data_IF_256485543773
#
_entry.id   IF_256485543773
#
_cell.length_a   1.000
_cell.length_b   1.000
_cell.length_c   1.000
_cell.angle_alpha   90.00
_cell.angle_beta   90.00
_cell.angle_gamma   90.00
#
_symmetry.space_group_name_H-M   'P 1'
#
loop_
_entity.id
_entity.type
_entity.pdbx_description
1 polymer ?
#
# COMPACT_ATOMS: atom_id res chain seq x y z
N UNK A 1 -59.78 -52.14 -15.25
CA UNK A 1 -61.10 -51.30 -16.01
C UNK A 1 -59.89 -49.46 -15.95
N UNK A 2 -59.99 -48.95 -16.93
CA UNK A 2 -59.06 -47.98 -17.09
C UNK A 2 -59.48 -46.89 -15.86
N UNK A 3 -57.99 -46.41 -15.54
CA UNK A 3 -57.45 -44.54 -15.69
C UNK A 3 -56.18 -44.65 -16.01
N UNK A 4 -55.24 -43.71 -16.83
CA UNK A 4 -54.53 -43.14 -17.26
C UNK A 4 -54.41 -42.18 -16.87
N UNK A 5 -53.23 -41.44 -15.97
CA UNK A 5 -52.62 -39.89 -16.33
C UNK A 5 -51.23 -39.99 -15.54
N UNK A 6 -49.65 -40.26 -16.41
CA UNK A 6 -49.63 -39.06 -17.25
C UNK A 6 -48.73 -38.52 -16.49
N UNK A 7 -47.62 -38.07 -15.63
CA UNK A 7 -46.40 -37.59 -15.78
C UNK A 7 -45.22 -37.65 -15.65
N UNK A 8 -44.26 -37.02 -16.74
CA UNK A 8 -42.75 -37.06 -16.97
C UNK A 8 -41.92 -36.71 -15.58
N UNK A 9 -40.67 -37.73 -14.89
CA UNK A 9 -39.59 -37.78 -14.83
C UNK A 9 -38.51 -37.03 -16.01
N UNK A 10 -38.58 -35.52 -15.65
CA UNK A 10 -37.44 -35.18 -16.16
C UNK A 10 -36.20 -34.84 -15.21
N UNK A 11 -35.44 -35.02 -15.54
CA UNK A 11 -33.98 -34.94 -14.50
C UNK A 11 -32.92 -33.51 -14.75
N UNK A 12 -33.28 -32.18 -14.45
CA UNK A 12 -32.88 -31.05 -15.30
C UNK A 12 -31.45 -31.05 -14.37
N UNK A 13 -30.23 -32.23 -15.16
CA UNK A 13 -29.14 -32.15 -15.09
C UNK A 13 -28.70 -30.44 -15.46
N UNK A 14 -28.32 -29.50 -14.96
CA UNK A 14 -28.33 -28.22 -15.03
C UNK A 14 -26.29 -28.10 -14.92
N UNK A 15 -26.55 -28.12 -16.62
CA UNK A 15 -24.72 -28.40 -16.89
C UNK A 15 -24.60 -26.91 -16.96
N UNK A 16 -23.47 -26.70 -15.86
CA UNK A 16 -22.99 -25.37 -15.67
C UNK A 16 -21.77 -25.37 -16.55
N UNK A 17 -22.16 -24.73 -18.22
CA UNK A 17 -20.91 -24.32 -18.99
C UNK A 17 -20.19 -23.52 -18.63
N UNK A 18 -19.38 -23.49 -17.66
CA UNK A 18 -18.41 -22.47 -17.85
C UNK A 18 -17.97 -22.13 -18.92
N UNK A 19 -18.56 -20.83 -19.35
CA UNK A 19 -17.60 -20.34 -20.68
C UNK A 19 -16.30 -19.49 -20.73
N UNK A 20 -15.48 -20.09 -20.67
CA UNK A 20 -13.60 -19.83 -20.44
C UNK A 20 -13.85 -18.00 -20.79
N UNK A 21 -13.68 -17.05 -20.06
CA UNK A 21 -13.26 -15.64 -20.11
C UNK A 21 -11.92 -16.21 -20.33
N UNK A 22 -11.73 -15.87 -21.63
CA UNK A 22 -10.59 -16.16 -22.53
C UNK A 22 -10.04 -14.14 -22.58
N UNK A 23 -9.36 -14.11 -21.29
CA UNK A 23 -8.63 -12.81 -20.83
C UNK A 23 -7.75 -12.46 -21.80
N UNK A 24 -8.04 -11.29 -23.09
CA UNK A 24 -7.29 -11.10 -23.96
C UNK A 24 -5.45 -10.71 -23.25
N UNK A 25 -4.82 -11.58 -23.56
CA UNK A 25 -3.41 -10.72 -23.06
C UNK A 25 -2.89 -9.79 -24.49
N UNK A 26 -3.12 -8.36 -23.95
CA UNK A 26 -2.58 -7.73 -24.88
C UNK A 26 -0.83 -7.93 -24.64
N UNK A 27 -0.42 -8.47 -25.63
CA UNK A 27 1.37 -8.29 -25.72
C UNK A 27 1.94 -7.04 -25.99
N UNK A 28 2.01 -6.39 -24.95
CA UNK A 28 2.38 -4.52 -24.58
C UNK A 28 3.62 -4.69 -25.12
N UNK A 29 4.59 -4.18 -26.44
CA UNK A 29 5.46 -4.35 -26.66
C UNK A 29 7.11 -4.58 -26.07
N UNK A 30 7.93 -5.64 -26.03
CA UNK A 30 9.03 -6.09 -25.22
C UNK A 30 9.60 -4.76 -25.13
N UNK A 31 9.69 -4.07 -24.30
CA UNK A 31 10.50 -2.90 -24.12
C UNK A 31 12.52 -3.75 -24.14
N UNK A 32 12.71 -4.32 -24.90
CA UNK A 32 14.01 -4.82 -25.38
C UNK A 32 15.45 -3.41 -25.11
N UNK A 33 16.37 -4.06 -23.61
CA UNK A 33 17.59 -2.89 -24.02
C UNK A 33 18.72 -3.37 -24.95
N UNK A 34 19.53 -2.85 -25.11
CA UNK A 34 20.17 -2.49 -26.73
C UNK A 34 21.04 -3.68 -26.11
N UNK A 35 21.55 -4.53 -25.53
CA UNK A 35 21.83 -5.35 -24.99
C UNK A 35 21.27 -7.05 -25.56
N UNK A 36 19.93 -6.80 -25.25
CA UNK A 36 19.23 -7.87 -25.86
C UNK A 36 18.81 -8.60 -24.74
N UNK A 37 18.57 -7.96 -23.39
CA UNK A 37 18.48 -8.57 -22.01
C UNK A 37 17.31 -8.46 -21.87
N UNK A 38 16.31 -8.83 -20.89
CA UNK A 38 14.77 -8.87 -20.96
C UNK A 38 14.69 -7.87 -19.71
N UNK A 39 13.45 -6.92 -20.35
CA UNK A 39 13.05 -6.07 -18.79
C UNK A 39 13.07 -6.76 -17.65
N UNK A 40 13.47 -5.98 -16.85
CA UNK A 40 13.01 -7.07 -15.21
C UNK A 40 12.52 -6.03 -14.35
N UNK A 41 11.27 -6.60 -14.46
CA UNK A 41 9.95 -5.24 -13.45
C UNK A 41 10.30 -5.93 -11.82
N UNK A 42 10.33 -5.07 -10.64
CA UNK A 42 9.94 -5.70 -9.39
C UNK A 42 8.75 -5.23 -8.58
N UNK A 43 7.69 -6.21 -8.02
CA UNK A 43 6.96 -5.88 -7.71
C UNK A 43 6.66 -5.99 -6.15
N UNK A 44 6.81 -5.34 -5.16
CA UNK A 44 6.89 -5.14 -3.89
C UNK A 44 5.28 -4.69 -3.05
N UNK A 45 4.74 -5.91 -2.79
CA UNK A 45 2.97 -5.78 -1.90
C UNK A 45 3.56 -5.36 -0.88
N UNK A 46 2.18 -4.57 -0.67
CA UNK A 46 1.74 -4.06 0.59
C UNK A 46 1.70 -5.44 2.03
N UNK A 47 2.12 -4.79 3.29
CA UNK A 47 2.57 -6.57 3.93
C UNK A 47 2.80 -5.40 5.72
N UNK A 48 2.71 -4.13 6.27
CA UNK A 48 3.21 -3.46 7.21
C UNK A 48 4.65 -4.10 7.29
N UNK A 49 4.61 -4.37 8.86
CA UNK A 49 5.95 -4.94 8.89
C UNK A 49 6.71 -5.98 8.46
N UNK A 50 5.76 -7.12 7.66
CA UNK A 50 6.49 -7.97 7.01
C UNK A 50 6.85 -7.54 6.27
N UNK A 51 6.98 -6.50 5.30
CA UNK A 51 7.27 -5.65 4.21
C UNK A 51 8.73 -5.66 4.40
N UNK A 52 9.31 -5.54 5.55
CA UNK A 52 10.57 -5.40 5.61
C UNK A 52 11.59 -6.95 4.85
N UNK A 53 10.97 -7.82 4.56
CA UNK A 53 10.92 -8.91 3.70
C UNK A 53 11.55 -8.79 2.20
N UNK A 54 10.86 -7.60 1.85
CA UNK A 54 11.23 -7.26 0.63
C UNK A 54 13.15 -6.36 0.48
N UNK A 55 13.51 -6.29 1.64
CA UNK A 55 15.15 -5.83 1.62
C UNK A 55 15.68 -7.09 1.22
N UNK A 56 15.58 -8.01 2.00
CA UNK A 56 16.21 -9.09 1.72
C UNK A 56 16.10 -9.73 0.21
N UNK A 57 15.04 -9.72 -0.25
CA UNK A 57 14.68 -10.02 -1.95
C UNK A 57 15.36 -9.05 -2.36
N UNK A 58 15.75 -7.95 -2.12
CA UNK A 58 16.30 -6.86 -3.20
C UNK A 58 18.34 -6.86 -2.79
N UNK A 59 18.61 -7.62 -1.91
CA UNK A 59 19.66 -7.76 -1.13
C UNK A 59 20.64 -8.92 -2.24
N UNK A 60 19.23 -10.31 -2.09
CA UNK A 60 19.54 -11.63 -2.96
C UNK A 60 19.71 -10.91 -4.56
N UNK A 61 18.81 -9.94 -4.95
CA UNK A 61 19.11 -9.43 -6.34
C UNK A 61 20.43 -8.78 -6.95
N UNK A 62 20.44 -8.19 -5.89
CA UNK A 62 22.00 -7.08 -5.87
C UNK A 62 23.58 -8.15 -5.57
N UNK A 63 23.20 -9.03 -4.89
CA UNK A 63 24.23 -10.15 -4.72
C UNK A 63 24.44 -11.22 -6.24
N UNK A 64 23.10 -11.46 -6.72
CA UNK A 64 23.21 -12.20 -8.27
C UNK A 64 23.05 -10.89 -9.29
N UNK A 65 23.58 -10.23 -9.33
CA UNK A 65 23.46 -9.27 -10.16
C UNK A 65 22.96 -8.98 -11.15
N UNK A 66 21.65 -9.53 -10.33
CA UNK A 66 20.23 -9.19 -11.51
C UNK A 66 19.82 -7.98 -11.18
N UNK A 67 20.41 -6.96 -12.75
CA UNK A 67 19.48 -5.59 -12.86
C UNK A 67 18.15 -5.89 -12.52
N UNK A 68 17.71 -4.47 -11.88
CA UNK A 68 16.33 -4.13 -11.69
C UNK A 68 15.69 -2.53 -12.99
N UNK A 69 14.97 -3.07 -13.76
CA UNK A 69 15.12 -1.34 -14.61
C UNK A 69 13.72 -1.19 -14.07
N UNK A 70 12.77 -1.37 -13.77
CA UNK A 70 11.45 -0.71 -13.22
C UNK A 70 10.74 -1.59 -11.81
N UNK A 71 10.13 -0.35 -10.82
CA UNK A 71 9.52 -0.85 -9.44
C UNK A 71 8.52 -0.47 -9.29
N UNK A 72 7.92 -1.19 -8.92
CA UNK A 72 6.38 -0.98 -8.19
C UNK A 72 6.19 -1.32 -7.20
N UNK A 73 5.40 -0.87 -5.86
CA UNK A 73 5.25 -1.51 -4.64
C UNK A 73 3.13 -0.40 -4.00
N UNK A 74 3.45 -1.19 -2.89
CA UNK A 74 2.07 -0.83 -2.10
C UNK A 74 2.53 -0.82 -0.53
N UNK A 75 1.89 0.35 0.10
CA UNK A 75 2.42 0.89 1.08
C UNK A 75 4.04 0.16 1.98
N UNK A 76 4.43 -0.85 2.83
CA UNK A 76 5.16 -0.94 2.94
C UNK A 76 6.21 -1.58 1.62
N UNK A 77 6.09 -2.03 1.15
CA UNK A 77 6.71 -2.33 0.01
C UNK A 77 6.22 -0.69 -1.46
N UNK A 78 5.93 0.36 -1.17
CA UNK A 78 6.38 1.37 -1.85
C UNK A 78 7.66 1.83 -1.14
N UNK A 79 7.48 2.00 0.11
CA UNK A 79 8.62 2.81 0.89
C UNK A 79 9.61 1.94 0.77
N UNK A 80 10.35 0.78 0.73
CA UNK A 80 11.12 -0.06 0.23
C UNK A 80 11.50 0.19 -1.25
N UNK A 81 10.30 -0.11 -2.14
CA UNK A 81 10.83 0.23 -3.79
C UNK A 81 11.20 1.56 -3.84
N UNK A 82 10.16 2.43 -3.01
CA UNK A 82 10.73 4.24 -3.33
C UNK A 82 12.06 4.37 -3.03
N UNK A 83 12.51 4.00 -2.11
CA UNK A 83 13.45 4.24 -1.57
C UNK A 83 15.09 3.76 -2.67
N UNK A 84 14.69 2.31 -2.84
CA UNK A 84 15.78 1.69 -3.72
C UNK A 84 15.74 2.42 -5.52
N UNK A 85 14.89 2.79 -5.65
CA UNK A 85 14.21 3.64 -7.04
C UNK A 85 15.23 5.07 -6.99
N UNK A 86 15.97 5.12 -5.92
CA UNK A 86 16.49 6.57 -5.56
C UNK A 86 17.92 6.34 -5.83
N UNK A 87 17.95 5.25 -5.53
CA UNK A 87 19.54 4.59 -5.93
C UNK A 87 20.57 4.49 -4.72
N UNK A 88 19.54 4.16 -3.66
CA UNK A 88 19.76 3.73 -2.10
C UNK A 88 20.27 1.97 -2.24
N UNK A 89 21.11 1.65 -1.75
CA UNK A 89 21.53 -0.32 -2.11
C UNK A 89 20.54 -0.50 -0.79
N UNK A 90 20.18 -1.80 -1.07
CA UNK A 90 19.46 -2.74 -0.16
C UNK A 90 19.85 -2.79 1.37
N UNK A 91 21.67 -2.83 1.57
CA UNK A 91 21.87 -2.18 3.05
C UNK A 91 21.71 -0.81 3.77
N UNK A 92 21.79 0.09 2.92
CA UNK A 92 21.71 1.87 3.51
C UNK A 92 19.81 1.34 3.91
N UNK A 93 18.80 0.96 2.92
CA UNK A 93 17.19 0.78 3.29
C UNK A 93 17.17 -0.15 5.03
N UNK A 94 17.73 -1.58 4.76
CA UNK A 94 18.09 -2.19 6.08
C UNK A 94 18.23 -1.39 7.42
N UNK A 95 19.61 -0.24 7.21
CA UNK A 95 19.97 0.55 8.32
C UNK A 95 18.63 1.32 9.01
N UNK A 96 17.54 1.34 8.21
CA UNK A 96 16.59 3.09 8.18
C UNK A 96 15.92 1.55 9.54
N UNK A 97 15.70 0.66 8.49
CA UNK A 97 14.62 -0.18 9.43
C UNK A 97 15.34 -0.34 10.66
N UNK A 98 16.25 -0.35 11.11
CA UNK A 98 16.77 -0.84 12.48
C UNK A 98 16.73 0.37 13.34
N UNK A 99 17.12 1.73 12.55
CA UNK A 99 17.47 2.87 13.18
C UNK A 99 15.93 3.53 13.70
N UNK A 100 14.93 3.75 12.96
CA UNK A 100 13.53 4.42 12.98
C UNK A 100 13.01 3.61 13.93
N UNK A 101 12.61 4.81 14.98
CA UNK A 101 11.22 4.24 15.77
C UNK A 101 10.57 4.26 14.74
N UNK A 102 9.88 2.99 14.53
CA UNK A 102 8.21 3.11 13.75
C UNK A 102 7.69 2.64 14.78
N UNK A 103 7.20 2.63 15.89
CA UNK A 103 6.46 2.49 17.15
C UNK A 103 5.80 3.67 17.49
N UNK A 104 6.90 5.00 16.86
CA UNK A 104 6.50 6.51 17.45
C UNK A 104 5.71 7.15 16.05
N UNK A 105 5.84 6.53 14.49
CA UNK A 105 4.82 6.46 13.67
C UNK A 105 3.68 5.89 13.69
N UNK A 106 3.17 5.47 14.85
CA UNK A 106 2.03 4.78 14.84
C UNK A 106 1.06 5.40 16.08
N UNK A 107 1.78 6.29 16.69
CA UNK A 107 1.19 6.90 18.25
C UNK A 107 1.12 8.80 17.88
N UNK A 108 -0.18 8.63 17.08
CA UNK A 108 -0.84 10.35 16.91
C UNK A 108 -1.55 10.88 17.87
N UNK A 109 -1.15 10.42 19.31
CA UNK A 109 -2.16 11.26 20.49
C UNK A 109 -0.91 12.20 21.26
N UNK A 110 -1.13 13.42 21.01
CA UNK A 110 -1.01 14.36 21.58
C UNK A 110 -1.47 14.45 23.31
N UNK A 111 -0.45 14.54 23.89
CA UNK A 111 -1.20 14.32 25.55
C UNK A 111 -1.83 15.72 26.04
N UNK A 112 -3.11 15.34 26.81
CA UNK A 112 -3.61 16.24 27.33
C UNK A 112 -3.37 17.55 27.66
N UNK A 113 -1.78 17.41 28.71
CA UNK A 113 -1.27 18.62 28.87
C UNK A 113 -0.97 19.63 27.64
N UNK A 114 -1.00 19.02 26.43
CA UNK A 114 -0.42 20.16 25.31
C UNK A 114 -1.20 20.82 24.64
N UNK A 115 -2.89 20.28 24.92
CA UNK A 115 -4.30 20.65 24.07
C UNK A 115 -4.31 22.41 24.19
N UNK A 116 -4.80 22.85 23.64
CA UNK A 116 -5.13 23.97 23.60
C UNK A 116 -6.50 24.54 24.90
N UNK A 117 -6.24 25.79 25.95
CA UNK A 117 -7.22 26.17 26.62
C UNK A 117 -8.89 25.92 26.21
N UNK A 118 -8.66 26.45 24.91
CA UNK A 118 -10.14 26.54 24.78
C UNK A 118 -10.76 25.33 23.95
N UNK A 119 -9.60 24.30 24.13
CA UNK A 119 -10.49 23.29 23.46
C UNK A 119 -10.75 22.28 24.04
N UNK A 120 -10.24 22.40 25.73
CA UNK A 120 -10.29 21.87 26.99
C UNK A 120 -12.11 22.66 27.11
N UNK A 121 -12.19 23.58 27.17
CA UNK A 121 -14.02 23.89 27.91
C UNK A 121 -14.78 24.29 26.73
N UNK A 122 -14.57 23.70 25.41
CA UNK A 122 -15.42 23.44 24.92
C UNK A 122 -16.27 21.83 24.69
N UNK A 123 -15.00 20.82 25.53
CA UNK A 123 -15.19 19.68 25.87
C UNK A 123 -15.87 19.58 27.03
N UNK A 124 -15.89 20.22 28.46
CA UNK A 124 -16.05 20.33 29.07
C UNK A 124 -17.72 21.46 29.30
N UNK A 125 -17.75 22.07 28.46
CA UNK A 125 -19.19 22.64 28.29
C UNK A 125 -20.20 21.52 27.56
N UNK A 126 -19.95 21.27 26.87
CA UNK A 126 -21.26 20.10 25.94
C UNK A 126 -21.19 18.71 26.97
N UNK A 127 -20.31 18.30 27.19
CA UNK A 127 -20.37 16.33 27.65
C UNK A 127 -20.43 15.81 26.26
N UNK A 128 -20.27 16.45 25.26
CA UNK A 128 -20.50 15.26 23.74
C UNK A 128 -19.15 15.52 23.67
N UNK A 129 -18.69 13.80 23.94
CA UNK A 129 -17.26 13.49 23.37
C UNK A 129 -17.82 12.62 22.28
N UNK A 130 -17.63 13.67 21.47
CA UNK A 130 -17.02 12.96 19.89
C UNK A 130 -15.90 12.61 20.53
N UNK A 131 -15.29 11.01 20.35
CA UNK A 131 -16.10 9.90 19.75
C UNK A 131 -16.41 8.94 20.16
N UNK A 132 -17.33 9.15 21.42
CA UNK A 132 -17.57 7.45 21.77
C UNK A 132 -18.83 7.34 22.12
N UNK A 133 -19.56 6.47 21.48
CA UNK A 133 -20.79 5.62 21.50
C UNK A 133 -20.99 4.79 23.02
N UNK A 134 -22.24 4.94 23.68
CA UNK A 134 -21.92 4.75 25.18
C UNK A 134 -23.56 3.70 24.76
N UNK A 135 -23.07 2.00 24.83
CA UNK A 135 -24.14 1.24 25.34
C UNK A 135 -23.98 0.88 26.71
N UNK A 136 -24.70 0.35 27.29
CA UNK A 136 -24.63 0.11 29.12
C UNK A 136 -23.30 -1.68 28.77
N UNK A 137 -22.13 -1.60 28.37
CA UNK A 137 -21.25 -2.75 28.81
C UNK A 137 -20.31 -2.87 28.44
N UNK A 138 -19.75 -1.59 27.40
CA UNK A 138 -18.59 -1.52 26.48
C UNK A 138 -17.80 -0.38 26.11
N UNK A 139 -17.02 -0.06 26.61
CA UNK A 139 -15.82 0.95 26.07
C UNK A 139 -15.32 0.60 24.19
N UNK A 140 -15.73 1.73 23.59
CA UNK A 140 -15.05 1.53 22.41
C UNK A 140 -14.61 2.98 21.57
N UNK A 141 -12.92 2.68 21.86
CA UNK A 141 -12.40 3.80 21.26
C UNK A 141 -12.37 3.87 19.90
N UNK A 142 -12.47 4.77 18.82
CA UNK A 142 -12.43 4.74 17.55
C UNK A 142 -10.95 3.89 17.12
N UNK A 143 -11.44 2.65 16.54
CA UNK A 143 -10.13 1.59 15.70
C UNK A 143 -9.56 2.13 14.78
N UNK A 144 -9.48 3.43 14.49
CA UNK A 144 -8.91 4.04 13.21
C UNK A 144 -8.28 5.34 12.76
N UNK A 145 -8.24 6.44 13.53
CA UNK A 145 -7.55 7.41 13.14
C UNK A 145 -5.91 7.95 13.82
N UNK A 146 -4.61 7.13 13.17
CA UNK A 146 -3.53 7.80 13.27
C UNK A 146 -3.66 8.84 12.10
N UNK A 147 -3.12 10.15 12.69
CA UNK A 147 -3.04 11.43 11.87
C UNK A 147 -2.26 11.54 10.85
N UNK A 148 -1.44 10.23 10.44
CA UNK A 148 -0.68 10.29 9.88
C UNK A 148 0.59 11.44 9.98
N UNK A 149 1.14 12.34 10.91
CA UNK A 149 2.44 13.29 10.77
C UNK A 149 3.23 12.58 11.46
N UNK A 150 3.40 11.63 12.65
CA UNK A 150 4.56 10.84 12.80
C UNK A 150 5.16 10.28 12.06
N UNK A 151 4.32 9.53 10.78
CA UNK A 151 4.80 8.91 10.06
C UNK A 151 5.31 9.25 8.49
N UNK A 152 4.48 10.95 8.03
CA UNK A 152 5.31 11.31 7.10
C UNK A 152 6.89 11.67 7.63
N UNK A 153 6.72 11.77 9.34
CA UNK A 153 8.36 12.55 9.87
C UNK A 153 9.42 11.30 9.79
N UNK A 154 9.05 10.30 9.78
CA UNK A 154 9.90 9.38 9.61
C UNK A 154 10.09 8.63 8.27
N UNK A 155 9.51 9.04 6.98
CA UNK A 155 9.53 8.81 5.48
C UNK A 155 10.12 10.20 5.57
N UNK A 156 9.96 11.56 5.69
CA UNK A 156 10.83 12.17 5.24
C UNK A 156 12.51 12.30 5.61
N UNK A 157 12.50 11.71 6.91
CA UNK A 157 13.70 11.68 7.51
C UNK A 157 14.83 10.59 6.78
N UNK A 158 14.14 9.66 6.24
CA UNK A 158 14.69 8.43 5.16
C UNK A 158 14.55 8.72 4.25
N UNK A 159 13.70 9.25 3.11
CA UNK A 159 13.36 9.85 1.75
C UNK A 159 14.79 11.11 1.70
N UNK A 160 15.24 11.82 2.72
CA UNK A 160 16.15 12.72 2.73
C UNK A 160 15.30 14.06 2.19
N UNK A 161 15.77 15.08 1.24
CA UNK A 161 15.36 16.30 0.91
C UNK A 161 15.12 16.13 -0.37
N UNK A 162 14.61 15.37 -1.36
CA UNK A 162 14.56 15.15 -2.51
C UNK A 162 13.43 16.30 -3.32
N UNK A 163 14.02 16.91 -4.40
CA UNK A 163 13.05 17.74 -4.84
C UNK A 163 11.59 16.96 -5.40
N UNK A 164 10.88 17.69 -5.99
CA UNK A 164 9.65 17.14 -6.64
C UNK A 164 9.82 17.09 -8.16
N UNK A 165 9.30 15.78 -8.22
CA UNK A 165 9.59 15.24 -9.82
C UNK A 165 8.30 15.53 -10.81
N UNK A 166 8.92 15.95 -12.00
CA UNK A 166 7.54 16.11 -12.84
C UNK A 166 7.54 14.12 -13.12
N UNK A 167 8.11 13.59 -13.35
CA UNK A 167 7.93 12.01 -13.30
C UNK A 167 9.10 10.89 -12.46
N UNK A 168 8.25 9.96 -11.91
CA UNK A 168 8.82 9.23 -10.97
C UNK A 168 9.78 8.15 -12.30
N UNK A 169 9.94 8.39 -13.50
CA UNK A 169 10.83 7.79 -14.56
C UNK A 169 12.16 8.43 -14.44
N UNK A 170 12.28 9.30 -14.03
CA UNK A 170 13.87 10.32 -13.32
C UNK A 170 14.25 9.88 -12.68
N UNK A 171 13.71 8.89 -11.60
CA UNK A 171 14.63 8.46 -10.61
C UNK A 171 15.30 7.42 -11.39
N UNK A 172 16.76 6.85 -10.40
CA UNK A 172 17.68 6.03 -10.54
C UNK A 172 17.19 4.76 -11.41
N UNK A 173 16.04 4.55 -11.16
CA UNK A 173 15.19 3.03 -11.27
C UNK A 173 13.86 3.80 -11.61
N UNK A 174 13.19 3.51 -12.84
CA UNK A 174 11.64 4.25 -12.98
C UNK A 174 10.83 3.16 -11.36
N UNK A 175 9.72 4.34 -11.05
CA UNK A 175 9.35 3.64 -10.17
C UNK A 175 7.54 4.44 -9.96
N UNK A 176 6.54 3.47 -9.54
CA UNK A 176 4.94 3.28 -9.51
C UNK A 176 4.83 3.35 -8.05
N UNK A 177 4.04 3.88 -7.24
CA UNK A 177 3.52 3.79 -5.76
C UNK A 177 1.95 2.97 -6.15
N UNK A 178 0.78 2.58 -5.38
CA UNK A 178 -0.25 2.37 -5.36
C UNK A 178 -0.55 2.47 -4.29
N UNK A 179 -1.68 3.32 -4.22
CA UNK A 179 -2.71 3.79 -3.15
C UNK A 179 -4.21 3.50 -4.03
N UNK A 180 -5.26 3.81 -2.59
CA UNK A 180 -6.61 3.77 -2.73
C UNK A 180 -7.17 5.22 -2.63
N UNK A 181 -8.18 5.65 -3.60
CA UNK A 181 -9.06 7.06 -3.29
C UNK A 181 -9.90 6.32 -1.85
N UNK A 182 -10.24 6.99 -1.11
CA UNK A 182 -10.70 6.33 0.16
C UNK A 182 -12.52 6.90 -0.53
N UNK A 183 -12.43 8.03 -0.75
CA UNK A 183 -13.44 8.47 -1.36
C UNK A 183 -14.36 8.09 -2.67
N UNK A 184 -13.67 7.53 -3.55
CA UNK A 184 -14.05 6.96 -4.86
C UNK A 184 -14.06 5.19 -5.25
N UNK A 185 -13.44 5.06 -3.77
CA UNK A 185 -12.75 3.54 -4.09
C UNK A 185 -12.09 3.04 -5.11
N UNK A 186 -11.23 4.07 -5.77
CA UNK A 186 -10.74 3.49 -6.68
C UNK A 186 -9.03 3.42 -6.27
N UNK A 187 -8.19 2.89 -7.82
CA UNK A 187 -7.00 2.60 -7.43
C UNK A 187 -6.53 3.97 -7.81
N UNK A 188 -5.43 4.14 -7.32
CA UNK A 188 -4.63 5.86 -7.26
C UNK A 188 -3.39 5.01 -7.40
N UNK A 189 -2.37 5.27 -8.69
CA UNK A 189 -1.26 5.00 -9.39
C UNK A 189 -0.64 6.23 -8.69
N UNK A 190 0.55 6.30 -7.97
CA UNK A 190 1.48 7.53 -8.41
C UNK A 190 2.58 7.84 -8.66
N UNK A 191 2.71 9.02 -9.80
CA UNK A 191 3.96 8.36 -11.04
C UNK A 191 4.95 9.76 -11.05
N UNK A 192 4.74 10.93 -9.88
CA UNK A 192 5.00 12.10 -9.81
C UNK A 192 4.85 12.73 -8.56
N UNK A 193 5.32 14.07 -8.63
CA UNK A 193 5.39 14.57 -7.40
C UNK A 193 6.80 14.67 -6.60
N UNK A 194 6.24 14.62 -5.10
CA UNK A 194 7.47 14.22 -4.11
C UNK A 194 7.22 12.78 -3.68
N UNK A 195 8.15 12.45 -3.70
CA UNK A 195 8.35 10.48 -3.38
C UNK A 195 8.03 10.53 -2.35
N UNK A 196 7.96 11.35 -1.25
CA UNK A 196 7.74 11.11 0.20
C UNK A 196 6.29 10.83 0.37
N UNK A 197 5.67 11.10 -0.48
CA UNK A 197 4.06 11.48 -0.41
C UNK A 197 3.55 10.34 -0.79
N UNK A 198 4.06 10.15 -1.60
CA UNK A 198 4.29 8.63 -2.66
C UNK A 198 4.00 6.96 -1.89
#
# INVERSE_FOLDING_TARGET
>A
MNVKRLTHWLLAVATFSCSGVLAAQNTTPKAEHADGRPTIGVVLAGGGAKGAAHIGVLKALEEMQIPVDIITGTSMGAYVGGLYATGMSAEEIESFIYTVDWNNGYRDRVSRSQRRIRDKEAEDRYQIRTDIGLHFGSIEAPKGVVQGQNMLRILRKTTGNLPQFESFDELAIPYRSVATDILKLEPVVMEDGYLVDA
#
